data_IF_478007031809
#
_entry.id   IF_478007031809
#
_cell.length_a   1.000
_cell.length_b   1.000
_cell.length_c   1.000
_cell.angle_alpha   90.00
_cell.angle_beta   90.00
_cell.angle_gamma   90.00
#
_symmetry.space_group_name_H-M   'P 1'
#
loop_
_entity.id
_entity.type
_entity.pdbx_description
1 polymer ?
#
# COMPACT_ATOMS: atom_id res chain seq x y z
N UNK A 1 17.50 -3.44 21.94
CA UNK A 1 16.46 -3.72 22.56
C UNK A 1 16.25 -1.97 22.37
N UNK A 2 15.50 -1.47 21.65
CA UNK A 2 13.68 -1.91 21.34
C UNK A 2 13.74 -1.45 19.67
N UNK A 3 12.31 -2.32 19.18
CA UNK A 3 11.22 -2.35 19.56
C UNK A 3 10.64 -2.99 18.71
N UNK A 4 10.90 -4.46 18.52
CA UNK A 4 10.55 -5.02 17.32
C UNK A 4 9.50 -5.62 17.30
N UNK A 5 7.88 -4.32 17.84
CA UNK A 5 6.28 -4.83 17.57
C UNK A 5 6.42 -5.07 15.88
N UNK A 6 6.48 -6.65 15.84
CA UNK A 6 5.76 -7.56 14.94
C UNK A 6 4.63 -6.84 14.46
N UNK A 7 4.09 -5.57 13.98
CA UNK A 7 2.65 -5.34 13.43
C UNK A 7 2.90 -5.48 12.23
N UNK A 8 3.16 -6.39 11.18
CA UNK A 8 3.38 -7.34 10.05
C UNK A 8 2.39 -7.44 10.32
N UNK A 9 1.44 -8.16 9.68
CA UNK A 9 0.14 -8.84 9.87
C UNK A 9 0.30 -9.68 8.59
N UNK A 10 1.50 -10.17 8.55
CA UNK A 10 2.02 -10.82 7.07
C UNK A 10 2.19 -10.00 5.66
N UNK A 11 2.68 -10.42 4.94
CA UNK A 11 2.47 -9.98 3.59
C UNK A 11 1.33 -9.32 3.18
N UNK A 12 1.02 -8.09 2.89
CA UNK A 12 -0.72 -7.52 2.58
C UNK A 12 -0.70 -7.96 0.94
N UNK A 13 -2.21 -8.38 0.51
CA UNK A 13 -2.44 -8.29 -0.85
C UNK A 13 -1.58 -7.33 -1.45
N UNK A 14 -2.09 -5.90 -1.32
CA UNK A 14 -1.58 -5.13 -1.88
C UNK A 14 0.32 -5.42 -2.44
N UNK A 15 0.99 -6.03 -1.58
CA UNK A 15 2.37 -6.08 -2.08
C UNK A 15 2.70 -7.35 -2.82
N UNK A 16 1.55 -8.22 -3.32
CA UNK A 16 1.58 -9.46 -4.05
C UNK A 16 1.30 -8.57 -5.84
N UNK A 17 -0.28 -7.70 -5.55
CA UNK A 17 -0.83 -6.88 -6.56
C UNK A 17 0.34 -6.25 -7.07
N UNK A 18 1.07 -5.54 -6.29
CA UNK A 18 2.13 -4.92 -7.05
C UNK A 18 3.16 -5.45 -7.69
N UNK A 19 3.87 -6.67 -7.26
CA UNK A 19 4.95 -7.49 -7.59
C UNK A 19 4.46 -8.07 -8.66
N UNK A 20 3.07 -8.71 -8.70
CA UNK A 20 2.43 -9.25 -10.11
C UNK A 20 2.07 -7.99 -11.05
N UNK A 21 1.76 -6.92 -11.33
CA UNK A 21 1.78 -5.58 -11.68
C UNK A 21 3.07 -5.43 -11.96
N UNK A 22 4.15 -5.35 -11.26
CA UNK A 22 5.88 -5.78 -11.64
C UNK A 22 5.88 -3.29 -10.79
N UNK A 23 5.09 -2.80 -9.99
CA UNK A 23 5.18 -1.89 -9.46
C UNK A 23 6.00 -1.72 -8.44
N UNK A 24 6.45 -0.38 -8.61
CA UNK A 24 7.35 0.24 -7.45
C UNK A 24 6.80 1.34 -6.72
N UNK A 25 7.10 1.26 -5.59
CA UNK A 25 6.75 2.30 -4.53
C UNK A 25 6.73 3.54 -5.03
N UNK A 26 7.87 3.78 -6.21
CA UNK A 26 7.85 5.08 -6.72
C UNK A 26 6.98 5.46 -7.28
N UNK A 27 6.36 4.13 -8.85
CA UNK A 27 5.59 4.72 -9.03
C UNK A 27 4.19 4.92 -8.87
N UNK A 28 3.43 4.56 -7.54
CA UNK A 28 2.80 4.47 -6.98
C UNK A 28 2.57 6.03 -6.57
N UNK A 29 3.47 6.49 -5.57
CA UNK A 29 3.65 8.11 -5.19
C UNK A 29 3.70 8.78 -6.75
N UNK A 30 4.36 8.36 -7.83
CA UNK A 30 4.56 9.01 -9.00
C UNK A 30 3.06 9.10 -9.51
N UNK A 31 1.66 8.22 -10.00
CA UNK A 31 0.61 8.04 -10.05
C UNK A 31 -0.02 8.45 -9.08
N UNK A 32 -0.15 8.59 -7.87
CA UNK A 32 -0.76 9.29 -6.79
C UNK A 32 -1.39 10.90 -7.15
N UNK A 33 -2.44 11.45 -7.03
CA UNK A 33 -3.16 12.73 -6.90
C UNK A 33 -2.66 13.38 -6.03
N UNK A 34 -2.50 12.25 -4.99
CA UNK A 34 -2.79 12.97 -3.08
C UNK A 34 -1.28 12.93 -2.59
N UNK A 35 -1.22 13.86 -1.71
CA UNK A 35 0.45 13.58 -1.07
C UNK A 35 0.21 12.51 -0.50
N UNK A 36 1.24 11.27 -1.02
CA UNK A 36 1.63 9.93 -0.97
C UNK A 36 3.43 10.22 -0.68
N UNK A 37 3.52 9.39 0.20
CA UNK A 37 5.03 8.81 0.40
C UNK A 37 5.38 7.50 0.11
N UNK A 38 6.78 7.45 -0.39
CA UNK A 38 7.41 6.10 -0.38
C UNK A 38 7.42 4.97 0.85
N UNK A 39 7.76 5.80 2.05
CA UNK A 39 7.68 5.03 3.33
C UNK A 39 5.94 5.17 3.72
N UNK A 40 4.96 5.56 3.17
CA UNK A 40 3.34 5.43 3.29
C UNK A 40 3.12 3.88 2.55
N UNK A 41 3.77 3.68 1.43
CA UNK A 41 3.37 2.15 0.47
C UNK A 41 4.27 1.28 0.97
N UNK A 42 5.59 1.51 1.23
CA UNK A 42 6.49 0.31 1.99
C UNK A 42 5.84 -0.03 3.49
N UNK A 43 4.85 1.12 4.54
CA UNK A 43 4.25 0.64 5.71
C UNK A 43 2.97 0.06 5.05
N UNK A 44 2.37 0.36 3.70
CA UNK A 44 1.32 -0.51 3.74
C UNK A 44 1.36 -1.68 3.17
N UNK A 45 2.63 -1.69 2.20
CA UNK A 45 3.28 -3.42 1.73
C UNK A 45 3.97 -4.53 2.99
N UNK A 46 3.98 -3.59 3.66
CA UNK A 46 4.76 -4.69 5.08
C UNK A 46 3.81 -4.93 5.93
N UNK A 47 2.39 -4.23 5.60
CA UNK A 47 0.92 -4.82 6.85
C UNK A 47 1.21 -4.16 8.01
N UNK A 48 1.69 -2.75 8.30
CA UNK A 48 1.09 -2.16 9.08
C UNK A 48 0.14 -1.31 9.13
N UNK A 49 -1.09 -1.34 10.33
CA UNK A 49 -2.19 -0.50 10.26
C UNK A 49 -1.83 0.78 10.14
N UNK A 50 -2.69 0.61 8.87
CA UNK A 50 -2.49 2.37 8.78
C UNK A 50 -4.11 3.14 8.97
N UNK A 51 -3.89 4.51 8.72
CA UNK A 51 -5.57 5.00 9.08
C UNK A 51 -6.10 5.36 7.75
N UNK A 52 -7.12 5.29 7.79
CA UNK A 52 -8.56 5.05 6.74
C UNK A 52 -7.86 6.16 5.71
N UNK A 53 -7.81 7.61 5.74
CA UNK A 53 -7.28 8.29 5.08
C UNK A 53 -6.44 7.75 4.49
N UNK A 54 -4.97 7.47 4.48
CA UNK A 54 -3.68 6.61 4.00
C UNK A 54 -3.99 5.51 3.29
N UNK A 55 -5.07 4.49 4.16
CA UNK A 55 -5.66 3.35 3.04
C UNK A 55 -6.46 3.79 1.71
N UNK A 56 -6.85 5.04 1.93
CA UNK A 56 -7.59 5.45 0.67
C UNK A 56 -6.61 6.37 -0.32
N UNK A 57 -5.52 6.75 0.00
CA UNK A 57 -4.62 7.44 -0.79
C UNK A 57 -3.96 6.48 -1.24
N UNK A 58 -3.66 5.13 -0.55
CA UNK A 58 -2.93 4.15 -1.12
C UNK A 58 -3.55 3.35 -2.17
N UNK A 59 -4.54 2.99 -2.07
CA UNK A 59 -5.67 2.51 -3.10
C UNK A 59 -5.88 3.51 -4.30
N UNK A 60 -6.08 4.58 -4.31
CA UNK A 60 -6.27 5.65 -5.34
C UNK A 60 -4.92 5.28 -6.22
N UNK A 61 -3.73 5.70 -5.10
CA UNK A 61 -2.51 5.42 -6.31
C UNK A 61 -2.58 4.25 -6.84
N UNK A 62 -2.81 3.07 -6.20
CA UNK A 62 -2.82 1.96 -6.82
C UNK A 62 -3.69 1.62 -8.10
N UNK A 63 -4.88 2.17 -7.90
CA UNK A 63 -5.52 1.86 -8.69
C UNK A 63 -5.23 2.82 -10.05
N UNK A 64 -5.02 3.91 -9.91
CA UNK A 64 -4.15 4.82 -11.12
C UNK A 64 -2.84 3.65 -11.70
N UNK A 65 -1.95 3.69 -11.00
CA UNK A 65 -0.98 3.22 -11.44
C UNK A 65 -1.15 1.56 -12.28
N UNK A 66 -2.06 0.56 -11.72
CA UNK A 66 -2.39 -0.68 -11.67
C UNK A 66 -3.50 -0.72 -13.08
N UNK A 67 -4.48 0.56 -13.49
CA UNK A 67 -5.46 1.13 -14.21
C UNK A 67 -6.71 0.08 -14.21
N UNK A 68 -6.68 -0.56 -12.76
CA UNK A 68 -7.56 -0.98 -12.35
C UNK A 68 -8.25 -0.90 -10.87
N UNK A 69 -9.60 -0.95 -10.76
CA UNK A 69 -10.60 -0.33 -9.86
C UNK A 69 -10.42 -1.58 -8.41
N UNK A 70 -9.55 -1.74 -7.62
CA UNK A 70 -9.23 -2.44 -6.79
C UNK A 70 -9.87 -1.83 -5.29
N UNK A 71 -10.53 -2.42 -4.39
CA UNK A 71 -11.42 -2.12 -3.31
C UNK A 71 -10.15 -2.06 -2.15
N UNK A 72 -10.82 -1.70 -1.10
CA UNK A 72 -10.12 -1.78 0.26
C UNK A 72 -9.88 -2.83 1.16
N UNK A 73 -10.79 -3.66 1.30
CA UNK A 73 -10.84 -4.90 1.30
C UNK A 73 -9.87 -6.29 0.48
N UNK A 74 -9.52 -5.64 -0.59
CA UNK A 74 -8.82 -6.85 -1.62
C UNK A 74 -6.99 -6.19 -1.73
N UNK A 75 -7.08 -4.72 -0.87
CA UNK A 75 -5.78 -4.57 -0.66
C UNK A 75 -5.37 -4.99 0.80
N UNK A 76 -6.06 -4.99 1.95
CA UNK A 76 -5.67 -4.85 3.08
C UNK A 76 -6.92 -5.64 3.56
N UNK A 77 -6.05 -6.70 4.66
CA UNK A 77 -6.99 -8.06 5.12
C UNK A 77 -7.72 -7.16 6.51
N UNK A 78 -7.49 -6.24 6.96
CA UNK A 78 -7.70 -6.05 8.13
C UNK A 78 -8.40 -4.79 8.39
#
# INVERSE_FOLDING_TARGET
MDDGIERNLGAQPIADIMAEHGLKPHDLVAASTQQLTHKMVTRACKGRKLTDNTKTKVLNALNLAAEKNYTLSEIFNY
#
